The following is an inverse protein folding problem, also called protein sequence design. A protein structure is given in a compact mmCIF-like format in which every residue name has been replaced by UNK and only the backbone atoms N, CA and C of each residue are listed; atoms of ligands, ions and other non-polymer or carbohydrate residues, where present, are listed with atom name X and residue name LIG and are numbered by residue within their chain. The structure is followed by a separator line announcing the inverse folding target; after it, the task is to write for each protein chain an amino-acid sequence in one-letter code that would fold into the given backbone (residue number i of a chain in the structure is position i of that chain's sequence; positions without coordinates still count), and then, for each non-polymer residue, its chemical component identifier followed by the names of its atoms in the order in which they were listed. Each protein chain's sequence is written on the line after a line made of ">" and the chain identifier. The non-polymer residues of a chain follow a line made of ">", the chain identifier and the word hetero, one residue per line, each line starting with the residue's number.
data_IF_193599953097
#
_entry.id   IF_193599953097
#
_cell.length_a   1.000
_cell.length_b   1.000
_cell.length_c   1.000
_cell.angle_alpha   90.00
_cell.angle_beta   90.00
_cell.angle_gamma   90.00
#
_symmetry.space_group_name_H-M   'P 1'
#
loop_
_entity.id
_entity.type
_entity.pdbx_description
1 polymer ?
#
# COMPACT_ATOMS: atom_id res chain seq x y z
N UNK A 1 -14.32 72.70 30.75
CA UNK A 1 -15.16 71.32 29.82
C UNK A 1 -14.46 70.32 28.92
N UNK A 2 -13.58 69.60 29.65
CA UNK A 2 -12.92 68.72 28.34
C UNK A 2 -13.69 67.71 28.21
N UNK A 3 -14.53 67.41 27.03
CA UNK A 3 -15.15 65.96 27.14
C UNK A 3 -14.56 64.95 26.23
N UNK A 4 -13.58 64.27 26.90
CA UNK A 4 -12.93 62.87 26.01
C UNK A 4 -14.23 61.77 25.64
N UNK A 5 -13.98 61.84 24.29
CA UNK A 5 -15.14 60.48 23.47
C UNK A 5 -14.14 59.66 22.89
N UNK A 6 -14.57 58.77 24.22
CA UNK A 6 -14.03 57.48 24.37
C UNK A 6 -14.44 56.58 23.02
N UNK A 7 -13.64 56.21 21.87
CA UNK A 7 -14.50 55.60 21.07
C UNK A 7 -14.16 54.27 21.32
N UNK A 8 -14.68 53.34 21.83
CA UNK A 8 -15.46 51.89 22.11
C UNK A 8 -14.66 51.16 20.76
N UNK A 9 -13.95 50.59 20.33
CA UNK A 9 -13.56 49.81 19.45
C UNK A 9 -13.68 48.08 19.50
N UNK A 10 -15.49 47.96 19.53
CA UNK A 10 -15.88 46.62 19.33
C UNK A 10 -15.14 45.80 18.18
N UNK A 11 -14.05 44.76 19.19
CA UNK A 11 -13.52 44.10 17.76
C UNK A 11 -14.34 43.10 17.57
N UNK A 12 -15.07 42.67 16.70
CA UNK A 12 -15.84 41.35 16.38
C UNK A 12 -14.70 40.25 16.12
N UNK A 13 -14.24 39.50 16.91
CA UNK A 13 -13.52 38.32 17.29
C UNK A 13 -14.55 37.13 15.98
N UNK A 14 -14.27 36.86 15.30
CA UNK A 14 -15.27 36.06 14.20
C UNK A 14 -14.27 34.90 14.62
N UNK A 15 -14.64 34.28 15.33
CA UNK A 15 -14.55 32.65 15.56
C UNK A 15 -14.90 32.14 14.70
N UNK A 16 -14.20 31.82 13.67
CA UNK A 16 -14.16 31.29 12.42
C UNK A 16 -14.28 29.91 12.85
N UNK A 17 -15.32 29.42 13.48
CA UNK A 17 -16.07 27.66 13.49
C UNK A 17 -15.99 27.23 11.69
N UNK A 18 -14.40 26.64 11.82
CA UNK A 18 -14.60 25.74 10.24
C UNK A 18 -15.52 24.71 9.81
N UNK A 19 -16.76 24.85 9.50
CA UNK A 19 -17.31 23.79 9.63
C UNK A 19 -16.95 22.53 8.47
N UNK A 20 -17.23 21.11 9.45
CA UNK A 20 -16.65 19.83 9.31
C UNK A 20 -16.77 19.80 7.42
N UNK A 21 -18.14 20.40 7.16
CA UNK A 21 -18.80 20.28 5.49
C UNK A 21 -17.76 20.12 4.60
N UNK A 22 -17.68 19.91 3.54
CA UNK A 22 -16.93 20.42 2.49
C UNK A 22 -18.20 20.83 1.56
N UNK A 23 -17.59 21.67 0.13
CA UNK A 23 -18.27 22.24 -0.60
C UNK A 23 -18.66 21.54 -1.92
N UNK A 24 -19.65 21.21 -2.81
CA UNK A 24 -20.01 20.18 -3.67
C UNK A 24 -18.51 20.24 -4.62
N UNK A 25 -18.37 21.12 -4.95
CA UNK A 25 -16.54 21.04 -6.12
C UNK A 25 -15.89 20.43 -5.62
N UNK A 26 -15.39 20.67 -4.15
CA UNK A 26 -14.15 20.17 -3.70
C UNK A 26 -14.34 18.82 -3.33
N UNK A 27 -16.12 18.23 -2.80
CA UNK A 27 -16.44 16.44 -2.74
C UNK A 27 -15.83 15.96 -4.22
N UNK A 28 -16.71 16.45 -5.37
CA UNK A 28 -16.40 15.96 -6.75
C UNK A 28 -15.16 15.49 -7.05
N UNK A 29 -14.58 16.76 -6.64
CA UNK A 29 -12.43 16.40 -7.38
C UNK A 29 -12.02 15.47 -6.45
N UNK A 30 -12.18 16.02 -4.86
CA UNK A 30 -11.28 15.30 -4.29
C UNK A 30 -11.63 13.48 -4.10
N UNK A 31 -12.95 13.23 -4.29
CA UNK A 31 -13.64 11.59 -4.17
C UNK A 31 -12.75 10.90 -5.19
N UNK A 32 -12.13 9.91 -4.60
CA UNK A 32 -11.81 8.46 -5.36
C UNK A 32 -10.47 8.11 -5.30
N UNK A 33 -9.59 7.43 -5.42
CA UNK A 33 -8.43 6.61 -4.59
C UNK A 33 -7.45 7.12 -5.17
N UNK A 34 -6.11 7.06 -4.29
CA UNK A 34 -4.54 7.71 -4.40
C UNK A 34 -4.16 7.09 -3.93
N UNK A 35 -2.90 6.79 -4.80
CA UNK A 35 -1.54 5.46 -4.78
C UNK A 35 -0.88 6.29 -2.79
N UNK A 36 -1.21 5.99 -2.02
CA UNK A 36 -0.22 5.82 -0.84
C UNK A 36 1.42 5.30 -1.08
N UNK A 37 1.32 4.16 -1.22
CA UNK A 37 2.13 3.81 -1.67
C UNK A 37 2.33 3.56 -3.29
N UNK A 38 3.45 2.41 -3.49
CA UNK A 38 3.70 1.98 -5.17
C UNK A 38 2.50 0.98 -5.17
N UNK A 39 2.36 0.36 -4.06
CA UNK A 39 1.31 -1.16 -4.20
C UNK A 39 0.10 -0.84 -3.28
N UNK A 40 0.23 0.25 -2.55
CA UNK A 40 -1.52 0.59 -1.53
C UNK A 40 -2.06 2.06 -1.79
N UNK A 41 -3.33 1.83 -1.57
CA UNK A 41 -4.18 2.99 -2.11
C UNK A 41 -4.91 3.29 -0.50
N UNK A 42 -5.27 5.09 -0.70
CA UNK A 42 -6.18 5.27 0.29
C UNK A 42 -7.32 5.75 -0.56
N UNK A 43 -8.48 5.38 -0.13
CA UNK A 43 -9.65 5.96 -0.92
C UNK A 43 -10.79 7.33 -0.31
N UNK A 44 -10.26 7.89 -0.82
CA UNK A 44 -11.53 9.30 -0.49
C UNK A 44 -12.38 9.43 -0.59
N UNK A 45 -13.67 9.04 0.14
CA UNK A 45 -15.50 9.66 -0.14
C UNK A 45 -15.66 10.60 0.81
N UNK A 46 -16.82 10.78 0.58
CA UNK A 46 -17.71 11.69 1.51
C UNK A 46 -18.79 10.74 2.34
N UNK A 47 -18.99 10.90 3.28
CA UNK A 47 -20.82 10.82 3.56
C UNK A 47 -21.23 11.73 4.54
N UNK A 48 -22.64 12.62 4.43
CA UNK A 48 -23.36 14.10 4.89
C UNK A 48 -22.21 14.99 4.76
N UNK A 49 -21.46 15.17 3.33
CA UNK A 49 -20.33 16.44 3.16
C UNK A 49 -19.15 16.14 4.12
N UNK A 50 -19.11 15.36 4.97
CA UNK A 50 -17.51 15.18 5.53
C UNK A 50 -16.89 14.31 4.75
N UNK A 51 -15.86 14.63 5.10
CA UNK A 51 -14.39 13.44 4.50
C UNK A 51 -14.53 12.61 5.44
N UNK A 52 -13.84 11.23 4.24
CA UNK A 52 -13.68 9.97 5.08
C UNK A 52 -12.32 9.60 4.50
N UNK A 53 -11.33 8.37 4.44
CA UNK A 53 -10.62 8.03 4.17
C UNK A 53 -10.58 6.34 4.49
N UNK A 54 -10.90 5.73 3.56
CA UNK A 54 -10.36 4.06 3.64
C UNK A 54 -8.89 3.90 3.55
N UNK A 55 -7.98 3.30 4.46
CA UNK A 55 -7.57 3.24 4.54
C UNK A 55 -6.99 1.73 5.55
N UNK A 56 -6.46 1.09 4.76
CA UNK A 56 -5.66 -0.64 5.52
C UNK A 56 -7.17 -1.46 6.02
N UNK A 57 -8.07 -1.45 5.38
CA UNK A 57 -9.23 -2.00 5.51
C UNK A 57 -10.24 -0.95 6.48
N UNK A 58 -9.85 -0.27 7.02
CA UNK A 58 -10.23 0.81 8.13
C UNK A 58 -11.31 2.18 7.67
N UNK A 59 -12.45 2.70 8.43
CA UNK A 59 -12.58 4.55 8.06
C UNK A 59 -12.29 4.95 8.51
N UNK A 60 -11.24 5.86 8.24
CA UNK A 60 -11.09 7.06 9.71
C UNK A 60 -11.73 8.52 8.97
N UNK A 61 -11.71 9.08 9.94
CA UNK A 61 -12.51 10.65 10.34
C UNK A 61 -11.76 11.28 10.49
N UNK A 62 -10.65 12.10 9.21
CA UNK A 62 -9.77 13.21 9.31
C UNK A 62 -10.57 14.26 10.19
N UNK A 63 -9.73 15.00 10.72
CA UNK A 63 -10.09 16.74 11.66
C UNK A 63 -9.79 17.58 10.13
N UNK A 64 -11.09 18.08 10.07
CA UNK A 64 -11.01 19.36 8.86
C UNK A 64 -10.43 20.18 9.48
N UNK A 65 -9.24 20.94 9.29
CA UNK A 65 -8.50 22.20 9.41
C UNK A 65 -8.89 23.49 8.53
N UNK A 66 -8.76 23.40 7.48
CA UNK A 66 -9.57 24.34 6.45
C UNK A 66 -9.60 23.43 5.07
N UNK A 67 -10.00 23.96 3.83
CA UNK A 67 -11.02 23.35 3.05
C UNK A 67 -10.44 22.46 2.48
N UNK A 68 -9.06 22.72 2.62
CA UNK A 68 -8.20 21.85 1.41
C UNK A 68 -7.32 20.92 2.52
N UNK A 69 -6.82 20.94 3.89
CA UNK A 69 -6.32 20.05 4.74
C UNK A 69 -7.00 19.81 5.62
N UNK A 70 -6.58 18.63 6.07
CA UNK A 70 -7.09 17.24 6.84
C UNK A 70 -6.25 16.49 7.44
N UNK A 71 -6.38 16.88 9.11
CA UNK A 71 -5.64 16.09 9.62
C UNK A 71 -5.75 14.65 10.15
N UNK A 72 -4.86 13.30 9.85
CA UNK A 72 -5.08 12.16 10.35
C UNK A 72 -4.33 11.80 11.24
N UNK A 73 -5.13 11.20 12.56
CA UNK A 73 -4.64 10.94 13.65
C UNK A 73 -3.82 9.91 13.70
N UNK A 74 -4.40 8.95 13.26
CA UNK A 74 -3.55 7.42 12.69
C UNK A 74 -2.69 7.62 11.86
N UNK A 75 -2.39 8.48 11.34
CA UNK A 75 -0.84 9.01 10.53
C UNK A 75 0.14 10.13 11.16
N UNK A 76 -0.61 9.96 12.55
CA UNK A 76 -0.46 11.68 12.50
C UNK A 76 -0.26 12.66 11.72
N UNK A 77 -0.45 12.78 10.36
CA UNK A 77 -0.50 13.45 9.15
C UNK A 77 -1.28 14.73 8.88
N UNK A 78 -0.83 15.64 7.97
CA UNK A 78 -2.03 16.30 7.71
C UNK A 78 -2.26 16.28 5.88
N UNK A 79 -2.70 16.04 5.31
CA UNK A 79 -3.60 15.34 4.25
C UNK A 79 -3.77 16.86 3.36
N UNK A 80 -2.81 17.43 2.63
CA UNK A 80 -2.99 18.89 1.62
C UNK A 80 -3.36 18.47 0.15
N UNK A 81 -4.57 18.81 -0.06
CA UNK A 81 -5.41 18.38 -1.51
C UNK A 81 -5.25 19.20 -2.74
N UNK A 82 -4.76 19.08 -3.02
CA UNK A 82 -4.49 19.78 -4.37
C UNK A 82 -5.39 18.94 -5.56
N UNK A 83 -6.57 19.16 -5.45
CA UNK A 83 -8.05 18.91 -6.17
C UNK A 83 -7.83 18.88 -7.75
N UNK A 84 -7.14 19.86 -8.16
CA UNK A 84 -6.72 20.45 -9.73
C UNK A 84 -5.38 20.05 -10.13
N UNK A 85 -4.38 19.19 -9.48
CA UNK A 85 -3.62 18.32 -9.74
C UNK A 85 -3.32 16.87 -9.44
N UNK A 86 -4.71 16.79 -9.31
CA UNK A 86 -5.54 14.98 -8.87
C UNK A 86 -4.14 14.57 -7.84
N UNK A 87 -4.07 15.20 -6.53
CA UNK A 87 -2.92 14.57 -5.83
C UNK A 87 -2.87 15.47 -4.63
N UNK A 88 -2.63 14.97 -3.29
CA UNK A 88 -2.30 14.70 -2.50
C UNK A 88 -1.19 14.88 -1.88
N UNK A 89 -0.76 16.03 -0.97
CA UNK A 89 0.56 16.25 -0.11
C UNK A 89 0.61 15.99 0.97
N UNK A 90 1.79 15.78 2.16
CA UNK A 90 1.95 15.48 3.22
C UNK A 90 2.19 17.33 3.21
N UNK A 91 1.51 17.93 4.76
CA UNK A 91 2.22 19.01 4.96
C UNK A 91 3.75 18.69 5.03
N UNK A 92 4.74 19.65 5.50
CA UNK A 92 5.70 19.91 5.84
C UNK A 92 6.05 19.97 7.04
N UNK A 93 6.50 18.78 7.91
CA UNK A 93 7.08 18.83 9.14
C UNK A 93 8.41 18.85 9.56
N UNK A 94 9.08 19.28 10.93
CA UNK A 94 10.62 19.01 11.28
C UNK A 94 10.80 17.78 11.23
N UNK A 95 10.14 16.80 11.46
CA UNK A 95 10.90 15.48 11.23
C UNK A 95 11.04 14.71 9.49
N UNK A 96 10.54 15.62 8.89
CA UNK A 96 10.63 14.90 6.96
C UNK A 96 11.07 16.46 6.47
N UNK A 97 11.52 16.69 6.72
CA UNK A 97 11.60 18.48 5.81
C UNK A 97 12.18 18.56 5.02
N UNK A 98 13.22 17.18 4.27
CA UNK A 98 13.38 17.06 3.30
C UNK A 98 13.19 15.94 1.93
N UNK A 99 11.72 15.65 2.39
CA UNK A 99 10.82 14.76 1.62
C UNK A 99 9.50 15.07 2.00
N UNK A 100 9.34 15.11 0.43
CA UNK A 100 8.20 15.38 -0.52
C UNK A 100 7.59 14.12 -0.64
N UNK A 101 6.16 13.87 0.47
CA UNK A 101 4.98 12.45 -0.16
C UNK A 101 4.07 13.18 -0.89
N UNK A 102 3.95 12.05 -2.04
CA UNK A 102 2.49 13.08 -2.83
C UNK A 102 1.85 11.72 -3.04
N UNK A 103 0.83 11.76 -3.04
CA UNK A 103 -0.52 10.81 -3.07
C UNK A 103 -0.83 11.47 -4.54
N UNK A 104 -0.39 10.47 -5.80
CA UNK A 104 -1.69 10.72 -6.98
C UNK A 104 -2.76 10.26 -6.78
N UNK A 105 -3.37 10.75 -7.83
CA UNK A 105 -5.08 10.21 -7.87
C UNK A 105 -4.68 9.15 -9.18
N UNK A 106 -5.71 7.87 -8.55
CA UNK A 106 -5.68 6.37 -9.45
C UNK A 106 -6.66 7.09 -10.56
N UNK A 107 -6.12 7.11 -11.89
CA UNK A 107 -7.49 6.92 -12.84
C UNK A 107 -8.60 5.40 -12.88
N UNK A 108 -9.67 5.64 -13.06
CA UNK A 108 -10.73 5.03 -13.28
C UNK A 108 -10.53 3.85 -13.56
N UNK A 109 -11.03 2.83 -12.61
CA UNK A 109 -10.45 1.61 -12.90
C UNK A 109 -8.84 0.98 -12.44
N UNK A 110 -7.85 2.21 -12.65
CA UNK A 110 -6.67 2.05 -11.99
C UNK A 110 -6.93 0.91 -10.89
N UNK A 111 -5.66 -0.20 -11.14
CA UNK A 111 -5.17 -1.35 -10.07
C UNK A 111 -3.90 -1.33 -9.62
N UNK A 112 -3.69 -1.37 -8.61
CA UNK A 112 -2.12 -1.85 -7.81
C UNK A 112 -1.98 -3.10 -8.39
N UNK A 113 -0.47 -3.49 -8.28
CA UNK A 113 -0.19 -4.96 -8.24
C UNK A 113 -1.12 -6.00 -7.86
N UNK A 114 -1.01 -5.58 -6.36
CA UNK A 114 -1.46 -6.25 -4.97
C UNK A 114 -3.18 -6.74 -5.75
N UNK A 115 -3.76 -5.60 -6.20
CA UNK A 115 -5.14 -5.45 -6.44
C UNK A 115 -5.08 -7.03 -7.68
N UNK A 116 -4.54 -6.71 -7.98
CA UNK A 116 -4.50 -7.77 -9.77
C UNK A 116 -4.62 -9.49 -9.38
N UNK A 117 -3.26 -9.23 -8.48
CA UNK A 117 -2.97 -10.45 -7.37
C UNK A 117 -4.50 -11.20 -6.72
N UNK A 118 -4.99 -10.09 -5.87
CA UNK A 118 -6.55 -10.59 -5.22
C UNK A 118 -7.37 -11.08 -5.98
N UNK A 119 -7.18 -10.51 -7.55
CA UNK A 119 -8.09 -10.73 -8.93
C UNK A 119 -7.06 -12.60 -9.75
N UNK A 120 -6.10 -12.69 -8.70
CA UNK A 120 -5.96 -13.86 -9.70
C UNK A 120 -5.23 -13.56 -10.94
N UNK A 121 -5.33 -12.56 -11.90
CA UNK A 121 -4.24 -11.57 -12.65
C UNK A 121 -2.61 -11.46 -12.36
N UNK A 122 -2.30 -12.66 -12.53
CA UNK A 122 -0.93 -12.72 -12.35
C UNK A 122 -0.31 -12.21 -13.14
N UNK A 123 -0.01 -11.91 -14.45
CA UNK A 123 0.45 -11.42 -16.02
C UNK A 123 0.46 -9.74 -15.34
N UNK A 124 -0.90 -9.33 -14.93
CA UNK A 124 -0.84 -7.79 -14.97
C UNK A 124 -0.34 -6.95 -13.58
N UNK A 125 -0.33 -8.14 -12.49
CA UNK A 125 0.46 -8.29 -11.00
C UNK A 125 1.76 -7.83 -11.51
N UNK A 126 2.73 -8.86 -12.30
CA UNK A 126 3.86 -9.21 -12.75
C UNK A 126 4.60 -7.88 -13.29
N UNK A 127 3.38 -7.48 -14.34
CA UNK A 127 3.79 -6.06 -14.88
C UNK A 127 4.18 -4.78 -13.72
N UNK A 128 2.74 -4.91 -13.27
CA UNK A 128 2.90 -3.84 -12.22
C UNK A 128 4.18 -3.63 -10.96
N UNK A 129 4.66 -4.86 -10.64
CA UNK A 129 5.88 -4.91 -9.85
C UNK A 129 6.79 -4.83 -10.38
N UNK A 130 7.34 -5.76 -11.71
CA UNK A 130 8.58 -5.03 -12.67
C UNK A 130 8.42 -3.07 -12.94
N UNK A 131 7.30 -3.05 -12.94
CA UNK A 131 7.41 -1.38 -13.65
C UNK A 131 7.83 -0.52 -11.86
N UNK A 132 7.72 -1.08 -10.68
CA UNK A 132 7.87 -0.75 -9.71
C UNK A 132 9.55 -0.89 -9.30
N UNK A 133 10.02 -2.17 -9.97
CA UNK A 133 11.65 -2.26 -9.95
C UNK A 133 12.03 -1.49 -10.77
N UNK A 134 11.67 -0.94 -12.07
CA UNK A 134 12.23 -0.28 -13.05
C UNK A 134 12.71 1.34 -12.44
N UNK A 135 10.99 1.51 -11.64
CA UNK A 135 11.05 3.06 -11.23
C UNK A 135 11.75 3.37 -9.82
N UNK A 136 11.84 2.35 -8.98
CA UNK A 136 12.40 2.19 -7.60
C UNK A 136 12.84 1.26 -7.24
N UNK A 137 13.86 0.61 -7.63
CA UNK A 137 14.52 -0.71 -7.19
C UNK A 137 14.82 -1.09 -5.97
N UNK A 138 14.51 -0.31 -5.02
CA UNK A 138 14.94 -0.21 -3.46
C UNK A 138 13.53 -0.23 -3.01
N UNK A 139 12.87 -0.61 -3.73
CA UNK A 139 11.27 0.04 -3.41
C UNK A 139 10.69 -1.64 -2.05
N UNK A 140 10.05 -0.90 -0.84
CA UNK A 140 10.02 -1.70 0.24
C UNK A 140 8.71 -2.73 -0.46
N UNK A 141 7.84 -2.27 -1.35
CA UNK A 141 7.17 -2.99 -1.75
C UNK A 141 7.53 -4.33 -2.31
N UNK A 142 8.33 -4.28 -3.04
CA UNK A 142 9.42 -5.68 -3.89
C UNK A 142 10.60 -6.24 -3.19
N UNK A 143 10.81 -5.75 -2.01
CA UNK A 143 11.57 -6.35 -1.03
C UNK A 143 11.43 -8.06 -1.11
N UNK A 144 12.58 -8.62 -1.60
CA UNK A 144 12.32 -10.26 -1.24
C UNK A 144 11.79 -10.90 0.34
N UNK A 145 11.58 -9.98 1.27
CA UNK A 145 11.78 -10.62 2.26
C UNK A 145 10.26 -10.09 2.88
N UNK A 146 9.63 -8.87 2.17
CA UNK A 146 8.35 -8.43 2.19
C UNK A 146 7.15 -9.31 1.34
N UNK A 147 7.71 -9.80 0.10
CA UNK A 147 7.34 -10.36 -0.53
C UNK A 147 7.04 -11.48 -0.08
N UNK A 148 8.16 -12.31 0.54
CA UNK A 148 7.91 -13.43 1.26
C UNK A 148 7.32 -14.04 2.32
N UNK A 149 7.59 -12.99 3.43
CA UNK A 149 6.32 -12.85 4.23
C UNK A 149 5.10 -12.42 3.81
N UNK A 150 4.42 -11.89 3.42
CA UNK A 150 3.23 -11.62 2.34
C UNK A 150 3.22 -12.98 2.06
N UNK A 151 3.88 -13.66 1.11
CA UNK A 151 3.30 -15.21 0.66
C UNK A 151 2.90 -16.19 1.67
N UNK A 152 3.88 -15.84 2.73
CA UNK A 152 3.79 -16.48 3.99
C UNK A 152 2.81 -16.18 4.92
N UNK A 153 1.98 -15.44 4.75
CA UNK A 153 0.75 -14.90 5.32
C UNK A 153 -0.39 -15.76 4.81
N UNK A 154 -0.57 -15.59 3.38
CA UNK A 154 -1.61 -16.27 2.34
C UNK A 154 -1.25 -17.66 2.21
N UNK A 155 -0.28 -18.11 2.83
CA UNK A 155 -0.09 -19.63 3.30
C UNK A 155 -1.02 -20.22 4.75
N UNK A 156 -0.49 -19.06 5.22
CA UNK A 156 -1.16 -19.52 6.91
C UNK A 156 -2.79 -18.98 6.92
N UNK A 157 -3.45 -18.17 5.80
CA UNK A 157 -4.61 -17.97 5.73
C UNK A 157 -5.31 -19.17 4.32
N UNK A 158 -4.77 -20.47 4.06
CA UNK A 158 -4.77 -21.10 3.23
C UNK A 158 -5.48 -20.63 1.93
N UNK A 159 -4.54 -19.86 1.69
CA UNK A 159 -5.10 -18.85 0.23
C UNK A 159 -3.63 -19.23 -0.54
N UNK A 160 -3.88 -20.35 -0.98
CA UNK A 160 -2.68 -21.06 -1.82
C UNK A 160 -2.78 -20.12 -3.24
N UNK A 161 -3.15 -19.96 -3.87
CA UNK A 161 -3.34 -19.47 -5.11
C UNK A 161 -2.65 -17.68 -5.04
N UNK A 162 -3.06 -16.89 -4.08
CA UNK A 162 -2.26 -15.67 -3.81
C UNK A 162 -0.87 -15.97 -3.65
N UNK A 163 -0.66 -17.21 -2.67
CA UNK A 163 1.09 -17.13 -2.02
C UNK A 163 1.54 -17.24 -3.83
N UNK A 164 1.14 -18.52 -4.12
CA UNK A 164 1.80 -19.30 -5.55
C UNK A 164 1.94 -18.21 -6.52
N UNK A 165 1.21 -17.35 -6.68
CA UNK A 165 1.42 -15.97 -7.73
C UNK A 165 2.77 -15.12 -7.59
N UNK A 166 2.62 -14.74 -5.69
CA UNK A 166 3.18 -14.19 -5.14
C UNK A 166 4.28 -14.20 -5.00
N UNK A 167 4.58 -15.19 -5.02
CA UNK A 167 6.46 -16.65 -4.47
C UNK A 167 6.80 -16.56 -6.21
N UNK A 168 5.58 -16.71 -6.89
CA UNK A 168 6.30 -16.62 -8.34
C UNK A 168 7.05 -15.15 -8.99
N UNK A 169 5.87 -14.27 -8.42
CA UNK A 169 6.59 -13.11 -8.48
C UNK A 169 8.02 -12.86 -7.65
N UNK A 170 8.42 -13.29 -6.75
CA UNK A 170 9.64 -13.53 -6.07
C UNK A 170 10.72 -14.01 -6.55
N UNK A 171 10.45 -14.81 -7.74
CA UNK A 171 11.54 -15.56 -8.49
C UNK A 171 11.35 -14.73 -9.72
N UNK A 172 10.60 -13.91 -9.74
CA UNK A 172 11.05 -12.90 -11.07
C UNK A 172 11.73 -11.71 -10.84
N UNK A 173 11.72 -11.19 -9.50
CA UNK A 173 12.01 -10.72 -9.06
C UNK A 173 13.88 -10.98 -8.46
N UNK A 174 13.57 -11.89 -7.41
CA UNK A 174 14.77 -12.36 -7.54
C UNK A 174 15.74 -13.80 -7.68
N UNK A 175 16.14 -13.70 -9.05
CA UNK A 175 16.26 -15.37 -9.80
C UNK A 175 17.37 -15.63 -9.14
N UNK A 176 18.01 -15.05 -8.21
CA UNK A 176 19.41 -16.05 -7.77
C UNK A 176 19.20 -16.32 -6.29
N UNK A 177 18.38 -15.75 -5.56
CA UNK A 177 17.57 -16.35 -4.28
C UNK A 177 16.93 -17.73 -4.41
N UNK A 178 18.11 -18.96 -3.49
CA UNK A 178 17.15 -20.08 -3.49
C UNK A 178 16.16 -19.86 -2.87
N UNK A 179 16.27 -18.65 -1.52
CA UNK A 179 15.48 -18.95 -0.71
C UNK A 179 14.02 -18.10 -1.76
N UNK A 180 13.48 -17.79 -2.62
CA UNK A 180 12.67 -17.74 -3.25
C UNK A 180 11.88 -18.95 -3.91
N UNK A 181 12.47 -19.61 -4.59
CA UNK A 181 12.09 -20.57 -5.20
C UNK A 181 11.79 -22.14 -4.10
N UNK A 182 12.59 -22.29 -2.98
CA UNK A 182 12.13 -23.21 -1.57
C UNK A 182 10.74 -22.27 -1.09
N UNK A 183 10.33 -20.95 -1.18
CA UNK A 183 9.07 -20.40 -0.59
C UNK A 183 7.85 -20.78 -1.92
N UNK A 184 8.56 -20.86 -3.03
CA UNK A 184 8.32 -21.25 -4.26
C UNK A 184 6.94 -22.89 -3.54
N UNK A 185 8.07 -23.65 -3.36
CA UNK A 185 8.36 -25.14 -3.37
C UNK A 185 7.34 -25.45 -2.09
N UNK A 186 7.29 -24.75 -1.19
CA UNK A 186 6.02 -24.87 0.25
C UNK A 186 5.09 -24.45 -0.64
N UNK A 187 4.72 -22.99 -0.92
CA UNK A 187 3.59 -23.07 -1.66
C UNK A 187 2.87 -24.13 -2.27
N UNK A 188 3.65 -24.59 -2.92
CA UNK A 188 3.15 -26.04 -4.01
C UNK A 188 2.65 -27.29 -3.13
N UNK A 189 3.62 -27.50 -2.09
CA UNK A 189 3.38 -28.45 -1.14
C UNK A 189 2.21 -28.69 -0.60
N UNK A 190 1.70 -26.94 0.36
CA UNK A 190 0.85 -26.80 0.68
C UNK A 190 -0.58 -26.93 0.11
N UNK A 191 -0.53 -26.46 -1.46
CA UNK A 191 -1.63 -26.83 -2.39
C UNK A 191 -2.05 -28.28 -2.98
N UNK A 192 -0.71 -29.22 -1.96
CA UNK A 192 -0.32 -30.70 -2.26
C UNK A 192 -0.16 -30.79 -4.21
N UNK A 193 0.40 -29.70 -4.23
CA UNK A 193 1.02 -30.27 -5.94
C UNK A 193 2.55 -30.80 -5.45
N UNK A 194 2.70 -31.78 -5.19
CA UNK A 194 4.02 -32.17 -4.54
C UNK A 194 4.86 -32.31 -6.01
N UNK A 195 4.68 -32.56 -7.41
CA UNK A 195 4.84 -32.33 -8.61
C UNK A 195 5.82 -31.12 -8.73
N UNK A 196 5.26 -29.86 -8.46
CA UNK A 196 5.77 -28.47 -8.38
C UNK A 196 6.75 -28.48 -7.27
N UNK A 197 6.16 -28.57 -6.28
CA UNK A 197 7.09 -28.62 -4.86
C UNK A 197 8.42 -29.14 -5.17
N UNK A 198 8.49 -30.73 -5.57
CA UNK A 198 10.16 -30.93 -6.21
C UNK A 198 11.32 -30.45 -7.20
N UNK A 199 10.43 -29.57 -8.12
CA UNK A 199 10.98 -29.25 -9.22
C UNK A 199 11.65 -27.43 -8.39
N UNK A 200 10.70 -27.15 -7.43
CA UNK A 200 11.15 -25.93 -7.20
C UNK A 200 12.36 -26.05 -5.90
N UNK A 201 11.84 -26.89 -4.99
CA UNK A 201 12.84 -27.47 -4.11
C UNK A 201 14.40 -27.89 -4.58
N UNK A 202 14.01 -28.50 -5.66
CA UNK A 202 15.81 -28.80 -6.70
C UNK A 202 16.12 -27.21 -7.03
N UNK A 203 15.36 -26.93 -7.96
CA UNK A 203 15.92 -24.89 -8.52
C UNK A 203 16.23 -24.38 -7.19
N UNK A 204 16.02 -23.91 -5.89
CA UNK A 204 16.67 -23.64 -4.81
C UNK A 204 17.60 -24.21 -4.59
N UNK A 205 18.16 -25.60 -4.86
CA UNK A 205 19.36 -26.44 -4.28
C UNK A 205 20.31 -26.61 -5.66
N UNK A 206 20.01 -25.89 -6.90
CA UNK A 206 20.81 -25.50 -8.09
C UNK A 206 21.48 -24.32 -7.22
N UNK A 207 20.75 -23.57 -6.58
CA UNK A 207 21.14 -22.06 -6.81
C UNK A 207 22.07 -22.23 -5.34
N UNK A 208 21.41 -23.00 -4.53
CA UNK A 208 22.35 -22.99 -3.31
C UNK A 208 21.94 -24.59 -2.39
N UNK A 209 23.51 -25.38 -2.78
CA UNK A 209 23.24 -26.82 -2.19
C UNK A 209 23.03 -26.97 -0.74
N UNK A 210 23.49 -25.60 -0.10
CA UNK A 210 23.29 -25.95 1.45
C UNK A 210 22.35 -25.44 1.89
N UNK A 211 20.60 -24.87 1.36
CA UNK A 211 19.71 -24.68 1.73
C UNK A 211 18.74 -25.97 2.60
N UNK A 212 19.13 -25.71 3.63
CA UNK A 212 18.67 -26.81 4.70
C UNK A 212 17.24 -27.00 4.59
N UNK A 213 16.34 -26.00 4.15
CA UNK A 213 14.72 -26.65 4.19
C UNK A 213 14.76 -27.28 2.72
N UNK A 214 14.73 -26.98 1.82
CA UNK A 214 14.49 -27.15 0.34
C UNK A 214 14.97 -28.83 0.46
N UNK A 215 16.42 -29.37 0.99
CA UNK A 215 17.02 -30.21 1.14
C UNK A 215 16.25 -30.72 2.10
N UNK A 216 15.64 -30.97 3.19
CA UNK A 216 14.66 -31.75 3.86
C UNK A 216 13.47 -31.99 3.59
N UNK A 217 13.17 -30.71 2.44
CA UNK A 217 11.46 -31.12 2.08
C UNK A 217 11.78 -32.20 0.96
N UNK A 218 12.00 -32.22 -0.20
CA UNK A 218 12.80 -32.56 -1.15
C UNK A 218 13.34 -34.41 -0.38
N UNK A 219 14.33 -34.47 0.41
CA UNK A 219 14.27 -35.73 1.27
C UNK A 219 13.04 -36.25 1.57
N UNK A 220 12.30 -35.69 1.94
CA UNK A 220 10.81 -36.36 2.73
C UNK A 220 10.06 -36.60 1.54
N UNK A 221 9.94 -35.84 0.47
CA UNK A 221 9.14 -36.03 -0.65
C UNK A 221 9.60 -37.37 -1.80
N UNK A 222 10.84 -37.32 -1.75
CA UNK A 222 10.95 -38.41 -2.67
C UNK A 222 11.35 -39.89 -2.01
N UNK A 223 11.28 -40.13 -0.48
CA UNK A 223 11.29 -41.37 0.19
C UNK A 223 10.18 -41.89 0.67
N UNK A 224 9.01 -41.22 0.28
CA UNK A 224 8.12 -41.68 0.46
C UNK A 224 6.99 -42.59 -0.66
N UNK A 225 8.49 -43.74 -1.60
CA UNK A 225 7.63 -44.72 -1.91
C UNK A 225 7.63 -46.03 -1.27
#
# INVERSE_FOLDING_TARGET
>A
MKTRLLFLLLASIFISCTSSKNSPEFINNATGRYFFNADEVIEVYFDQEKLFLKWRGKDLEPMKVNDSTFYVSEMNEKLVFNTTKNKIELAQKREHKDNKYVFSKLKENEKTPSEYLADNDYEMALKGYLAIQEKDSLSPVIDENTINSTGYRHLRNDEFNKAINLFRINTVLYPKSSNTFDSLGDAFLRKKDTAEAIINYQKALEINPENKSSKKNLEKLTKKE
#
